data_IF_144029647705
#
_entry.id   IF_144029647705
#
_cell.length_a   1.000
_cell.length_b   1.000
_cell.length_c   1.000
_cell.angle_alpha   90.00
_cell.angle_beta   90.00
_cell.angle_gamma   90.00
#
_symmetry.space_group_name_H-M   'P 1'
#
loop_
_entity.id
_entity.type
_entity.pdbx_description
1 polymer ?
#
# COMPACT_ATOMS: atom_id res chain seq x y z
N UNK A 1 1.11 -17.90 -12.62
CA UNK A 1 1.39 -18.53 -11.13
C UNK A 1 -0.35 -17.38 -11.13
N UNK A 2 -1.60 -17.70 -10.15
CA UNK A 2 -2.21 -16.95 -9.84
C UNK A 2 -1.85 -16.09 -8.65
N UNK A 3 -2.10 -14.50 -8.59
CA UNK A 3 -2.18 -13.91 -7.91
C UNK A 3 -2.93 -13.02 -7.49
N UNK A 4 -3.68 -12.48 -6.48
CA UNK A 4 -4.32 -11.02 -5.94
C UNK A 4 -3.45 -9.96 -5.12
N UNK A 5 -4.02 -8.77 -6.03
CA UNK A 5 -3.54 -7.34 -5.53
C UNK A 5 -4.24 -6.15 -4.86
N UNK A 6 -4.10 -5.89 -3.77
CA UNK A 6 -5.06 -4.52 -3.15
C UNK A 6 -4.05 -3.26 -3.10
N UNK A 7 -4.47 -1.82 -3.81
CA UNK A 7 -4.05 -0.87 -3.56
C UNK A 7 -4.32 -0.24 -1.92
N UNK A 8 -3.80 0.69 -2.12
CA UNK A 8 -3.69 1.15 -0.70
C UNK A 8 -4.43 1.85 -0.20
N UNK A 9 -4.28 1.43 0.89
CA UNK A 9 -5.88 1.22 2.40
C UNK A 9 -5.59 2.49 3.25
N UNK A 10 -5.01 3.34 3.59
CA UNK A 10 -5.36 4.50 4.38
C UNK A 10 -6.03 4.58 5.52
N UNK A 11 -6.28 3.50 6.39
CA UNK A 11 -7.00 3.06 7.50
C UNK A 11 -8.30 3.04 6.84
N UNK A 12 -8.33 2.49 5.84
CA UNK A 12 -10.04 2.52 5.57
C UNK A 12 -10.39 0.74 5.71
N UNK A 13 -10.82 0.22 6.90
CA UNK A 13 -10.98 -1.20 6.87
C UNK A 13 -12.16 -1.65 6.78
N UNK A 14 -12.94 -0.90 6.34
CA UNK A 14 -14.95 -1.43 6.10
C UNK A 14 -14.34 -1.75 4.20
N UNK A 15 -13.76 -0.45 3.51
CA UNK A 15 -13.15 -1.07 2.16
C UNK A 15 -12.05 -2.16 1.80
N UNK A 16 -11.34 -2.29 2.80
CA UNK A 16 -9.74 -3.64 3.04
C UNK A 16 -10.83 -4.75 2.93
N UNK A 17 -12.17 -4.93 3.81
CA UNK A 17 -12.82 -5.95 4.31
C UNK A 17 -13.41 -6.07 3.15
N UNK A 18 -13.75 -4.93 1.86
CA UNK A 18 -15.17 -5.05 1.54
C UNK A 18 -13.97 -6.02 0.14
N UNK A 19 -12.68 -5.52 -0.55
CA UNK A 19 -11.95 -5.84 -1.14
C UNK A 19 -11.29 -7.46 -0.80
N UNK A 20 -11.62 -7.71 0.22
CA UNK A 20 -11.02 -8.77 0.51
C UNK A 20 -12.63 -10.13 0.32
N UNK A 21 -13.82 -9.41 0.57
CA UNK A 21 -14.65 -10.45 0.06
C UNK A 21 -15.03 -10.64 -1.68
N UNK A 22 -14.34 -9.74 -2.46
CA UNK A 22 -13.98 -9.87 -3.32
C UNK A 22 -13.12 -10.29 -4.11
N UNK A 23 -12.00 -11.07 -3.35
CA UNK A 23 -11.35 -11.99 -3.50
C UNK A 23 -11.27 -13.44 -2.95
N UNK A 24 -12.28 -13.46 -2.01
CA UNK A 24 -12.89 -14.88 -1.93
C UNK A 24 -14.07 -15.05 -2.59
N UNK A 25 -14.55 -14.61 -3.21
CA UNK A 25 -16.14 -14.51 -4.08
C UNK A 25 -15.34 -15.19 -5.39
N UNK A 26 -13.61 -14.70 -6.11
CA UNK A 26 -13.27 -14.94 -7.09
C UNK A 26 -13.10 -16.06 -6.82
N UNK A 27 -11.95 -16.56 -5.41
CA UNK A 27 -11.53 -18.02 -5.16
C UNK A 27 -12.45 -19.09 -5.39
N UNK A 28 -13.68 -18.38 -4.89
CA UNK A 28 -15.04 -19.35 -4.74
C UNK A 28 -15.05 -19.95 -6.06
N UNK A 29 -15.07 -19.04 -7.27
CA UNK A 29 -15.12 -19.19 -8.69
C UNK A 29 -14.42 -20.08 -9.28
N UNK A 30 -13.09 -19.91 -9.29
CA UNK A 30 -12.06 -20.71 -9.77
C UNK A 30 -11.16 -21.66 -9.06
N UNK A 31 -11.72 -21.78 -7.70
CA UNK A 31 -11.04 -22.95 -6.54
C UNK A 31 -9.73 -22.79 -6.41
N UNK A 32 -9.16 -21.67 -6.21
CA UNK A 32 -7.46 -21.29 -5.68
C UNK A 32 -7.55 -20.56 -4.69
N UNK A 33 -7.29 -21.12 -3.53
CA UNK A 33 -7.68 -20.78 -2.35
C UNK A 33 -6.04 -20.48 -1.75
N UNK A 34 -4.86 -20.91 -2.78
CA UNK A 34 -3.63 -20.56 -1.87
C UNK A 34 -3.05 -19.66 -2.58
N UNK A 35 -3.82 -18.83 -3.75
CA UNK A 35 -2.99 -17.77 -4.81
C UNK A 35 -2.93 -16.58 -3.73
N UNK A 36 -1.54 -15.49 -3.59
CA UNK A 36 -1.45 -14.76 -2.28
C UNK A 36 -2.40 -13.54 -2.76
N UNK A 37 -2.36 -13.24 -1.46
CA UNK A 37 -3.19 -11.60 -1.59
C UNK A 37 -1.63 -10.60 -1.04
N UNK A 38 -1.36 -9.87 -2.40
CA UNK A 38 -0.61 -8.62 -2.23
C UNK A 38 -0.91 -7.47 -1.78
N UNK A 39 -0.58 -6.60 -0.66
CA UNK A 39 -1.31 -5.47 -0.25
C UNK A 39 -0.25 -4.61 -0.92
N UNK A 40 -0.35 -3.70 -1.31
CA UNK A 40 0.59 -2.62 -1.98
C UNK A 40 1.21 -1.82 -1.02
N UNK A 41 0.56 -2.04 0.32
CA UNK A 41 1.50 -0.56 1.38
C UNK A 41 0.26 0.46 1.39
N UNK A 42 0.51 1.55 2.32
CA UNK A 42 0.10 2.66 2.51
C UNK A 42 -1.26 1.92 3.57
N UNK A 43 -0.94 1.38 4.28
CA UNK A 43 -2.08 1.15 5.50
C UNK A 43 -2.62 2.22 6.74
N UNK A 44 -1.27 2.64 7.30
CA UNK A 44 -1.31 4.04 7.52
C UNK A 44 -2.04 5.35 7.11
N UNK A 45 -2.39 6.22 8.10
CA UNK A 45 -2.65 7.72 7.47
C UNK A 45 -3.86 7.85 6.93
N UNK A 46 -4.55 9.15 6.79
CA UNK A 46 -5.44 9.80 6.21
C UNK A 46 -7.21 9.16 6.47
N UNK A 47 -6.98 7.94 6.74
CA UNK A 47 -8.79 7.13 6.74
C UNK A 47 -8.26 7.27 8.90
N UNK A 48 -10.07 6.72 8.89
CA UNK A 48 -10.07 6.79 10.16
C UNK A 48 -9.73 5.83 10.99
N UNK A 49 -9.42 4.17 10.69
CA UNK A 49 -9.06 3.22 11.46
C UNK A 49 -8.00 2.62 11.15
N UNK A 50 -6.94 3.37 11.22
CA UNK A 50 -5.62 2.36 11.34
C UNK A 50 -5.11 1.28 12.27
N UNK A 51 -5.96 1.23 13.25
CA UNK A 51 -5.67 0.31 14.26
C UNK A 51 -6.15 -0.69 13.79
N UNK A 52 -7.48 -0.75 13.26
CA UNK A 52 -8.18 -1.60 12.97
C UNK A 52 -8.08 -2.74 11.76
N UNK A 53 -7.03 -1.52 10.80
CA UNK A 53 -6.59 -2.05 9.26
C UNK A 53 -5.49 -2.91 10.33
N UNK A 54 -4.24 -2.80 10.74
CA UNK A 54 -2.98 -3.32 11.26
C UNK A 54 -3.72 -4.28 11.94
N UNK A 55 -4.73 -4.20 13.38
CA UNK A 55 -5.07 -5.68 13.88
C UNK A 55 -5.92 -6.88 12.99
N UNK A 56 -6.28 -6.00 11.62
CA UNK A 56 -6.98 -6.90 10.59
C UNK A 56 -5.82 -7.70 9.74
N UNK A 57 -5.09 -7.24 9.38
CA UNK A 57 -4.06 -8.12 8.75
C UNK A 57 -2.84 -9.23 9.60
N UNK A 58 -2.94 -8.37 10.76
CA UNK A 58 -1.99 -9.29 11.65
C UNK A 58 -2.92 -10.60 11.83
N UNK A 59 -4.23 -10.56 11.86
CA UNK A 59 -5.32 -11.50 12.50
C UNK A 59 -4.73 -12.45 10.67
N UNK A 60 -4.96 -12.00 9.87
CA UNK A 60 -4.98 -13.16 8.73
C UNK A 60 -3.74 -13.49 8.51
N UNK A 61 -2.38 -12.75 9.24
CA UNK A 61 -1.13 -13.86 9.16
C UNK A 61 -0.97 -14.92 9.80
N UNK A 62 -2.10 -14.81 10.98
CA UNK A 62 -1.65 -15.41 12.35
C UNK A 62 -2.85 -16.56 12.12
N UNK A 63 -3.71 -16.32 10.86
CA UNK A 63 -4.41 -17.31 10.61
C UNK A 63 -3.73 -18.24 9.34
N UNK A 64 -2.82 -17.82 9.38
CA UNK A 64 -1.81 -18.66 7.96
C UNK A 64 -2.75 -18.04 6.81
N UNK A 65 -3.65 -16.93 6.29
CA UNK A 65 -3.67 -16.70 4.92
C UNK A 65 -2.12 -16.34 4.24
N UNK A 66 -2.32 -16.51 3.18
CA UNK A 66 -1.21 -16.73 2.47
C UNK A 66 -0.99 -14.80 1.48
N UNK A 67 -1.24 -13.99 2.55
CA UNK A 67 -1.47 -12.54 2.75
C UNK A 67 0.61 -12.04 2.46
N UNK A 68 0.40 -11.36 1.63
CA UNK A 68 2.23 -10.21 1.21
C UNK A 68 1.57 -9.27 1.59
N UNK A 69 2.43 -8.65 2.72
CA UNK A 69 1.98 -7.32 3.31
C UNK A 69 3.36 -6.54 2.82
N UNK A 70 3.11 -5.51 1.61
CA UNK A 70 4.28 -4.59 1.05
C UNK A 70 4.86 -3.02 2.30
N UNK A 71 5.57 -2.88 1.58
CA UNK A 71 5.60 -1.41 2.93
C UNK A 71 5.69 -0.31 2.03
N UNK A 72 4.77 0.33 2.75
CA UNK A 72 4.04 1.80 1.78
C UNK A 72 5.62 3.38 2.36
N UNK A 73 5.44 4.07 1.96
CA UNK A 73 6.22 5.39 2.34
C UNK A 73 5.05 6.04 3.73
N UNK A 74 3.74 5.70 3.42
CA UNK A 74 2.84 5.78 4.94
C UNK A 74 3.66 5.41 6.15
N UNK A 75 3.53 3.94 5.54
CA UNK A 75 3.77 2.97 6.89
C UNK A 75 5.32 2.92 7.24
N UNK A 76 5.95 3.28 6.48
CA UNK A 76 7.77 3.98 6.79
C UNK A 76 8.03 5.18 7.81
N UNK A 77 7.13 5.77 7.19
CA UNK A 77 6.92 7.23 8.25
C UNK A 77 6.64 7.15 9.34
N UNK A 78 5.20 6.33 9.82
CA UNK A 78 4.71 6.01 10.82
C UNK A 78 5.84 4.93 11.86
N UNK A 79 6.32 4.33 11.41
CA UNK A 79 7.09 3.44 11.96
C UNK A 79 8.50 4.33 12.44
N UNK A 80 9.20 5.41 11.51
CA UNK A 80 10.20 6.23 11.97
C UNK A 80 9.67 7.21 13.20
N UNK A 81 8.98 7.80 12.82
CA UNK A 81 8.02 8.47 13.98
C UNK A 81 8.03 8.23 15.97
N UNK A 82 7.23 6.82 15.43
CA UNK A 82 7.41 6.27 16.40
C UNK A 82 8.48 5.20 17.41
N UNK A 83 9.54 5.63 16.60
CA UNK A 83 11.08 5.13 17.24
C UNK A 83 11.27 6.15 19.06
N UNK A 84 12.02 5.19 19.39
CA UNK A 84 12.23 5.91 20.88
C UNK A 84 12.55 7.58 20.92
N UNK A 85 13.45 7.42 19.94
CA UNK A 85 13.56 8.92 19.74
C UNK A 85 13.04 9.07 17.80
N UNK A 86 12.27 10.24 17.91
CA UNK A 86 11.46 10.41 16.52
C UNK A 86 12.74 10.12 15.94
N UNK A 87 12.43 9.99 14.32
CA UNK A 87 13.44 9.94 12.82
C UNK A 87 12.51 10.92 11.95
N UNK A 88 13.03 11.73 11.12
CA UNK A 88 12.74 11.97 10.17
C UNK A 88 12.50 10.82 9.12
N UNK A 89 12.21 10.87 8.06
CA UNK A 89 11.95 9.23 6.72
C UNK A 89 13.66 10.15 6.09
N UNK A 90 14.33 8.91 5.39
CA UNK A 90 15.84 9.94 5.14
C UNK A 90 15.78 9.77 3.75
N UNK A 91 14.79 10.12 2.68
CA UNK A 91 14.57 10.35 1.81
C UNK A 91 13.83 11.88 1.64
N UNK A 92 12.53 11.75 2.91
CA UNK A 92 11.67 12.85 2.87
C UNK A 92 12.24 13.85 3.96
N UNK A 93 13.21 14.38 4.07
CA UNK A 93 13.27 15.28 5.39
C UNK A 93 12.65 16.85 5.51
N UNK A 94 12.02 16.27 4.28
CA UNK A 94 11.02 17.80 4.21
C UNK A 94 9.77 17.72 4.67
N UNK A 95 9.18 16.59 4.74
CA UNK A 95 8.37 16.03 5.47
C UNK A 95 8.00 15.33 7.18
N UNK A 96 7.61 16.26 7.36
CA UNK A 96 7.10 15.71 8.80
C UNK A 96 6.12 15.08 9.07
N UNK A 97 5.87 13.91 9.43
CA UNK A 97 4.90 12.95 9.72
C UNK A 97 3.62 13.76 9.92
N UNK A 98 3.52 14.42 11.18
CA UNK A 98 1.97 15.48 11.26
C UNK A 98 1.82 16.65 11.46
N UNK A 99 2.51 16.63 9.77
CA UNK A 99 2.48 17.85 9.25
C UNK A 99 0.59 17.84 8.30
N UNK A 100 0.39 19.24 8.60
CA UNK A 100 -1.30 19.40 8.33
C UNK A 100 -1.24 20.41 7.07
N UNK A 101 -0.50 21.08 6.47
CA UNK A 101 -0.67 21.90 5.46
C UNK A 101 -0.84 21.15 4.16
N UNK A 102 -0.29 19.88 4.12
CA UNK A 102 0.18 18.72 3.14
C UNK A 102 -1.10 17.46 3.27
N UNK A 103 -1.70 17.57 4.33
CA UNK A 103 -2.33 16.39 5.29
C UNK A 103 -1.63 14.78 4.74
N UNK A 104 -0.58 15.11 5.08
CA UNK A 104 0.24 13.42 5.34
C UNK A 104 -0.94 12.44 6.11
N UNK A 105 -1.72 12.87 7.47
CA UNK A 105 -2.55 11.82 7.73
C UNK A 105 -1.85 11.23 9.15
N UNK A 106 -0.44 11.51 9.78
CA UNK A 106 -0.14 11.14 10.73
C UNK A 106 -0.76 11.71 11.87
N UNK A 107 -1.65 12.59 11.91
CA UNK A 107 -2.57 13.25 13.20
C UNK A 107 -3.43 11.69 12.96
N UNK A 108 -4.49 11.39 11.78
CA UNK A 108 -5.36 10.53 12.13
C UNK A 108 -5.17 9.29 12.40
N UNK A 109 -3.75 8.72 11.97
CA UNK A 109 -3.28 7.39 12.64
C UNK A 109 -3.00 7.31 14.13
N UNK A 110 -2.56 8.59 14.36
CA UNK A 110 -2.64 8.68 16.27
C UNK A 110 -3.60 8.67 16.78
N UNK A 111 -5.09 9.25 16.45
CA UNK A 111 -6.12 9.31 16.96
C UNK A 111 -7.16 7.89 17.06
N UNK A 112 -6.74 7.16 15.51
CA UNK A 112 -7.09 5.96 15.96
C UNK A 112 -6.81 4.55 17.10
N UNK A 113 -5.91 5.13 17.74
CA UNK A 113 -5.11 4.91 18.73
C UNK A 113 -5.34 5.41 20.01
N UNK A 114 -6.51 6.59 19.73
CA UNK A 114 -6.90 7.66 20.66
C UNK A 114 -6.30 8.28 21.29
N UNK A 115 -5.03 8.82 20.58
CA UNK A 115 -3.97 10.16 20.78
C UNK A 115 -4.65 11.17 21.19
N UNK A 116 -4.54 12.63 21.91
CA UNK A 116 -4.93 13.42 21.85
C UNK A 116 -3.76 14.20 20.88
N UNK A 117 -4.48 14.35 19.54
CA UNK A 117 -3.59 15.13 18.08
C UNK A 117 -4.19 16.78 17.69
N UNK A 118 -4.77 17.47 18.84
CA UNK A 118 -5.15 19.11 18.79
C UNK A 118 -4.20 19.51 18.22
N UNK A 119 -3.82 20.36 17.37
CA UNK A 119 -3.58 21.44 16.85
C UNK A 119 -2.12 22.41 17.42
N UNK A 120 -2.45 23.12 18.54
CA UNK A 120 -2.14 23.92 19.32
C UNK A 120 -1.07 22.66 20.63
N UNK A 121 -0.98 21.07 20.56
CA UNK A 121 -0.58 20.73 21.05
C UNK A 121 0.69 20.28 20.98
N UNK A 122 1.91 20.42 21.58
CA UNK A 122 4.08 20.10 21.63
C UNK A 122 3.81 18.82 20.55
N UNK A 123 4.82 18.97 19.73
CA UNK A 123 5.02 17.77 18.52
C UNK A 123 5.24 16.38 19.45
N UNK A 124 6.19 16.81 20.58
CA UNK A 124 6.69 15.75 21.47
C UNK A 124 6.19 15.13 22.25
N UNK A 125 5.22 15.55 22.81
CA UNK A 125 4.03 15.21 23.86
C UNK A 125 2.68 14.14 23.28
N UNK A 126 2.50 14.62 22.12
CA UNK A 126 1.72 13.74 20.99
C UNK A 126 2.73 12.71 20.32
N UNK A 127 3.63 13.00 20.49
CA UNK A 127 5.02 11.80 19.92
C UNK A 127 5.29 10.71 21.45
N UNK A 128 5.52 11.46 22.42
CA UNK A 128 5.23 10.34 23.87
C UNK A 128 3.92 9.47 23.98
N UNK A 129 3.03 10.60 23.85
CA UNK A 129 1.66 9.88 23.92
C UNK A 129 1.31 8.19 23.07
N UNK A 130 1.75 8.73 21.75
CA UNK A 130 1.58 8.16 20.58
C UNK A 130 2.21 6.35 20.89
N UNK A 131 3.49 6.78 21.29
CA UNK A 131 4.57 5.73 21.38
C UNK A 131 3.99 4.81 22.54
N UNK A 132 3.23 5.31 23.79
CA UNK A 132 2.82 4.69 24.74
C UNK A 132 1.18 4.35 24.47
N UNK A 133 0.90 4.34 23.13
CA UNK A 133 -0.61 4.38 23.00
C UNK A 133 -0.32 2.90 21.69
N UNK A 134 0.19 3.02 21.02
CA UNK A 134 0.30 2.62 19.56
C UNK A 134 0.94 0.95 20.12
N UNK A 135 0.75 -0.01 19.90
CA UNK A 135 0.84 -1.43 20.42
C UNK A 135 2.42 -1.63 19.54
N UNK A 136 3.50 -1.88 20.48
CA UNK A 136 4.86 -2.36 19.88
C UNK A 136 4.54 -3.78 18.93
N UNK A 137 3.95 -4.46 18.64
CA UNK A 137 3.20 -5.59 17.93
C UNK A 137 3.04 -5.16 16.46
N UNK A 138 2.39 -3.76 16.44
CA UNK A 138 2.19 -2.87 14.95
C UNK A 138 3.04 -2.44 14.70
N UNK A 139 4.25 -1.74 15.26
CA UNK A 139 5.69 -1.58 15.04
C UNK A 139 6.74 -2.49 14.42
N UNK A 140 6.29 -3.35 14.92
CA UNK A 140 7.18 -4.97 14.46
C UNK A 140 6.49 -5.40 13.48
N UNK A 141 4.98 -5.41 13.64
CA UNK A 141 4.60 -5.59 11.79
C UNK A 141 4.91 -4.81 10.81
N UNK A 142 4.79 -3.84 11.21
CA UNK A 142 5.54 -2.80 10.15
C UNK A 142 7.05 -2.88 9.61
N UNK A 143 7.92 -2.98 10.65
CA UNK A 143 9.11 -3.53 10.31
C UNK A 143 9.38 -5.07 9.71
N UNK A 144 8.60 -5.80 9.72
CA UNK A 144 8.54 -7.01 9.20
C UNK A 144 8.00 -6.56 7.71
N UNK A 145 7.35 -5.70 7.16
CA UNK A 145 6.54 -5.60 5.87
C UNK A 145 7.72 -5.75 4.86
N UNK A 146 7.51 -6.53 3.72
CA UNK A 146 8.13 -6.73 2.66
C UNK A 146 8.33 -5.48 1.80
N UNK A 147 9.70 -5.33 1.14
CA UNK A 147 9.55 -4.04 0.15
C UNK A 147 9.07 -4.61 -1.37
N UNK A 148 8.87 -5.50 -1.89
CA UNK A 148 8.89 -5.98 -2.92
C UNK A 148 8.40 -7.36 -2.97
N UNK A 149 7.19 -7.94 -4.17
CA UNK A 149 7.43 -9.67 -4.19
C UNK A 149 7.32 -9.95 -5.46
N UNK A 150 8.39 -10.30 -6.14
CA UNK A 150 8.56 -10.91 -7.31
C UNK A 150 7.60 -12.84 -8.24
N UNK A 151 7.47 -12.55 -8.91
CA UNK A 151 7.29 -13.71 -9.78
C UNK A 151 8.13 -13.82 -11.42
N UNK A 152 7.80 -14.62 -12.04
CA UNK A 152 8.41 -14.66 -13.09
C UNK A 152 7.50 -13.60 -14.26
N UNK A 153 6.55 -13.07 -14.02
CA UNK A 153 5.65 -11.87 -14.90
C UNK A 153 5.75 -11.01 -14.66
N UNK A 154 5.02 -10.63 -13.32
CA UNK A 154 4.85 -9.56 -12.17
C UNK A 154 5.75 -9.10 -11.22
N UNK A 155 5.94 -7.88 -10.82
CA UNK A 155 7.11 -7.42 -9.79
C UNK A 155 6.28 -6.56 -9.05
N UNK A 156 6.06 -6.53 -8.27
CA UNK A 156 4.68 -5.84 -6.75
C UNK A 156 5.62 -4.97 -6.14
N UNK A 157 5.17 -3.82 -6.15
CA UNK A 157 6.01 -2.91 -5.16
C UNK A 157 5.23 -1.45 -5.11
N UNK A 158 5.09 -0.53 -4.16
CA UNK A 158 4.67 0.14 -3.58
C UNK A 158 4.15 1.26 -4.78
N UNK A 159 5.49 1.83 -5.13
CA UNK A 159 5.59 3.04 -5.84
C UNK A 159 5.92 2.70 -7.13
N UNK A 160 6.77 2.15 -7.26
CA UNK A 160 7.74 1.46 -9.02
C UNK A 160 8.66 1.21 -8.40
N UNK A 161 9.88 1.24 -9.83
CA UNK A 161 11.27 0.92 -9.37
C UNK A 161 12.33 2.08 -10.56
N UNK A 162 13.28 2.01 -9.96
CA UNK A 162 13.95 2.74 -11.06
C UNK A 162 14.52 2.49 -11.96
N UNK A 163 14.47 3.21 -13.19
CA UNK A 163 14.43 2.37 -14.81
C UNK A 163 16.33 2.56 -14.51
N UNK A 164 16.91 1.15 -15.31
CA UNK A 164 18.32 1.52 -15.76
C UNK A 164 18.89 0.51 -14.37
N UNK A 165 18.14 0.08 -13.23
CA UNK A 165 18.89 -1.14 -12.06
C UNK A 165 17.98 -1.82 -12.51
N UNK A 166 18.21 -3.03 -12.01
CA UNK A 166 18.09 -4.41 -11.88
C UNK A 166 16.70 -4.64 -10.96
N UNK A 167 15.82 -5.16 -10.96
CA UNK A 167 14.92 -5.34 -9.93
C UNK A 167 15.19 -5.95 -8.91
N UNK A 168 16.13 -6.64 -8.63
CA UNK A 168 16.74 -7.28 -7.02
C UNK A 168 17.56 -6.33 -6.72
N UNK A 169 18.07 -5.11 -7.25
CA UNK A 169 19.10 -4.10 -6.90
C UNK A 169 18.46 -2.72 -6.69
N UNK A 170 17.10 -2.68 -6.71
CA UNK A 170 16.34 -1.70 -6.29
C UNK A 170 16.44 -1.31 -4.32
N UNK A 171 16.21 -0.18 -4.18
CA UNK A 171 16.63 0.28 -2.90
C UNK A 171 14.92 0.70 -2.42
N UNK A 172 15.33 0.58 -1.47
CA UNK A 172 14.13 0.75 -0.47
C UNK A 172 13.26 2.61 -1.02
N UNK A 173 14.19 3.18 -1.01
CA UNK A 173 13.68 4.73 -1.17
C UNK A 173 12.80 5.16 -2.43
N UNK A 174 13.49 3.83 -3.21
CA UNK A 174 12.68 3.81 -4.45
C UNK A 174 11.31 3.51 -4.34
N UNK A 175 11.68 2.01 -3.90
CA UNK A 175 10.47 1.03 -4.13
C UNK A 175 8.98 1.93 -3.04
N UNK A 176 9.41 2.70 -2.21
CA UNK A 176 8.00 3.69 -1.81
C UNK A 176 7.80 5.14 -1.77
N UNK A 177 9.10 5.34 -2.68
CA UNK A 177 8.26 6.57 -2.84
C UNK A 177 9.02 7.47 -4.48
N UNK A 178 9.17 6.59 -5.35
CA UNK A 178 9.48 7.29 -6.82
C UNK A 178 8.47 7.44 -7.66
N UNK A 179 8.64 8.30 -8.27
CA UNK A 179 7.20 8.73 -9.08
C UNK A 179 7.79 9.30 -10.66
N UNK A 180 8.71 10.64 -10.76
CA UNK A 180 8.39 11.09 -12.61
C UNK A 180 9.54 9.91 -13.14
N UNK A 181 10.91 9.43 -12.47
CA UNK A 181 11.52 8.61 -13.42
C UNK A 181 11.11 7.56 -13.83
N UNK A 182 10.29 7.08 -12.70
CA UNK A 182 9.37 5.82 -13.31
C UNK A 182 8.04 5.95 -14.18
N UNK A 183 7.42 7.03 -13.82
CA UNK A 183 6.61 6.99 -14.72
C UNK A 183 6.33 7.52 -16.05
N UNK A 184 7.53 7.97 -16.18
CA UNK A 184 8.41 8.73 -17.56
C UNK A 184 8.97 7.67 -18.69
N UNK A 185 9.21 6.27 -17.62
CA UNK A 185 9.78 5.39 -18.71
C UNK A 185 8.96 4.47 -19.33
N UNK A 186 8.86 4.14 -20.41
CA UNK A 186 8.31 3.29 -21.50
C UNK A 186 8.58 2.11 -21.96
N UNK A 187 10.06 1.50 -21.33
CA UNK A 187 10.12 0.42 -22.23
C UNK A 187 9.81 -0.73 -20.92
N UNK A 188 10.14 -2.08 -21.82
CA UNK A 188 9.99 -2.94 -20.68
C UNK A 188 10.83 -3.12 -19.67
N UNK A 189 10.19 -3.29 -18.44
CA UNK A 189 11.19 -3.89 -17.03
C UNK A 189 11.58 -5.15 -16.94
N UNK A 190 11.33 -6.42 -18.55
CA UNK A 190 11.15 -7.73 -17.99
C UNK A 190 9.71 -7.95 -17.85
N UNK A 191 9.83 -8.13 -16.25
CA UNK A 191 7.81 -8.51 -15.94
C UNK A 191 7.35 -7.13 -16.15
N UNK A 192 5.92 -7.44 -15.54
CA UNK A 192 5.10 -5.99 -15.66
C UNK A 192 5.39 -5.15 -14.36
N UNK A 193 5.22 -4.17 -13.93
CA UNK A 193 5.31 -3.60 -12.44
C UNK A 193 4.16 -3.16 -11.77
N UNK A 194 3.06 -3.80 -11.00
CA UNK A 194 2.44 -4.28 -10.07
C UNK A 194 2.13 -2.73 -8.78
N UNK A 195 1.65 -1.95 -9.14
CA UNK A 195 1.92 -0.54 -8.05
C UNK A 195 1.18 0.05 -7.72
N UNK A 196 0.79 0.92 -6.94
CA UNK A 196 0.16 2.03 -6.38
C UNK A 196 0.97 3.37 -5.94
N UNK A 197 0.07 4.37 -4.63
CA UNK A 197 1.26 5.24 -4.10
C UNK A 197 0.66 6.94 -5.25
N UNK A 198 0.51 6.64 -6.49
CA UNK A 198 0.33 7.76 -7.00
C UNK A 198 -1.11 6.85 -7.43
N UNK A 199 -2.19 8.05 -6.86
CA UNK A 199 -4.02 7.68 -6.86
C UNK A 199 -4.21 7.98 -8.28
N UNK A 200 -5.14 7.66 -8.85
CA UNK A 200 -5.80 7.68 -9.65
C UNK A 200 -7.34 7.48 -10.00
N UNK A 201 -8.14 8.43 -10.86
CA UNK A 201 -10.00 7.94 -10.90
C UNK A 201 -9.85 6.69 -10.85
N UNK A 202 -9.40 5.50 -11.20
CA UNK A 202 -8.99 4.44 -11.88
C UNK A 202 -8.07 3.22 -12.10
N UNK A 203 -8.08 1.91 -11.82
CA UNK A 203 -6.81 0.92 -12.39
C UNK A 203 -6.81 1.33 -13.73
N UNK A 204 -5.40 1.34 -14.06
CA UNK A 204 -4.69 2.07 -15.23
C UNK A 204 -3.85 1.51 -15.64
N UNK A 205 -3.30 0.90 -16.75
CA UNK A 205 -2.63 0.04 -17.51
C UNK A 205 -1.85 0.85 -18.47
N UNK A 206 -0.77 0.84 -18.08
CA UNK A 206 0.71 1.94 -19.34
C UNK A 206 0.81 1.25 -20.14
N UNK A 207 1.02 0.07 -20.29
CA UNK A 207 1.93 -1.83 -20.81
C UNK A 207 2.70 -1.60 -19.97
N UNK A 208 3.82 -0.78 -19.47
CA UNK A 208 4.62 -2.21 -18.69
C UNK A 208 4.71 -1.80 -17.56
N UNK A 209 3.21 -0.96 -16.60
CA UNK A 209 3.36 -0.93 -15.46
C UNK A 209 1.85 -1.08 -15.50
N UNK A 210 1.36 -1.21 -14.11
CA UNK A 210 -0.07 -0.97 -13.69
C UNK A 210 -0.10 -0.26 -12.56
N UNK A 211 -0.71 0.97 -12.42
CA UNK A 211 -0.95 1.65 -11.35
C UNK A 211 -2.46 0.94 -10.50
N UNK A 212 -2.95 0.46 -9.44
CA UNK A 212 -4.08 0.25 -8.67
C UNK A 212 -4.29 0.95 -7.46
N UNK A 213 -3.50 2.23 -7.58
CA UNK A 213 -4.02 2.89 -5.98
C UNK A 213 -5.20 4.06 -6.95
N UNK A 214 -6.65 3.88 -6.30
CA UNK A 214 -7.91 4.16 -6.74
C UNK A 214 -8.55 5.53 -5.79
N UNK A 215 -7.27 6.29 -5.04
CA UNK A 215 -7.53 7.23 -4.38
C UNK A 215 -7.77 7.24 -2.60
N UNK A 216 -8.33 6.00 -2.26
CA UNK A 216 -9.03 5.81 -1.10
C UNK A 216 -9.02 6.58 0.23
N UNK A 217 -7.36 7.21 0.39
CA UNK A 217 -7.38 8.33 0.69
C UNK A 217 -8.05 9.54 1.01
N UNK A 218 -8.57 9.58 -0.61
CA UNK A 218 -9.44 10.86 -1.32
C UNK A 218 -10.79 10.38 -1.15
N UNK A 219 -11.24 9.68 -0.35
CA UNK A 219 -12.68 9.27 -0.49
C UNK A 219 -12.82 8.30 -1.63
N UNK A 220 -11.79 7.63 -2.72
CA UNK A 220 -12.10 7.15 -3.99
C UNK A 220 -12.19 5.53 -3.12
N UNK A 221 -12.79 4.70 -3.98
CA UNK A 221 -12.40 3.21 -3.66
C UNK A 221 -10.85 2.38 -3.35
N UNK A 222 -11.05 1.45 -2.46
CA UNK A 222 -9.86 0.33 -2.67
C UNK A 222 -10.26 -0.79 -3.90
N UNK A 223 -9.34 -0.66 -4.99
CA UNK A 223 -9.20 -1.75 -6.09
C UNK A 223 -8.62 -2.96 -5.36
N UNK A 224 -9.11 -3.79 -5.91
CA UNK A 224 -8.42 -5.43 -6.08
C UNK A 224 -8.59 -5.63 -7.56
N UNK A 225 -7.14 -6.20 -7.54
CA UNK A 225 -7.14 -7.06 -8.89
C UNK A 225 -6.63 -8.51 -8.70
N UNK A 226 -6.94 -9.50 -9.34
CA UNK A 226 -6.64 -10.75 -9.80
C UNK A 226 -5.59 -10.82 -10.93
N UNK A 227 -4.40 -11.38 -11.17
CA UNK A 227 -3.63 -11.55 -11.85
C UNK A 227 -2.86 -12.76 -12.32
N UNK A 228 -3.51 -12.88 -14.07
CA UNK A 228 -2.49 -14.96 -14.07
C UNK A 228 -1.44 -14.21 -14.94
N UNK A 229 -0.45 -14.41 -15.20
CA UNK A 229 0.72 -14.49 -15.78
C UNK A 229 0.76 -12.45 -15.99
N UNK A 230 0.47 -12.18 -17.14
CA UNK A 230 0.84 -10.63 -16.98
C UNK A 230 -0.70 -10.33 -17.22
N UNK A 231 -1.78 -10.99 -17.34
CA UNK A 231 -3.17 -10.60 -17.50
C UNK A 231 -3.40 -9.81 -16.09
N UNK A 232 -4.28 -8.83 -16.16
CA UNK A 232 -4.86 -8.33 -14.99
C UNK A 232 -6.56 -8.11 -15.25
N UNK A 233 -7.42 -8.46 -14.06
CA UNK A 233 -8.60 -8.07 -14.49
C UNK A 233 -8.92 -7.23 -12.55
N UNK A 234 -9.73 -6.85 -12.55
CA UNK A 234 -10.39 -5.68 -11.55
C UNK A 234 -11.60 -6.23 -11.17
N UNK A 235 -11.59 -6.94 -9.74
CA UNK A 235 -12.53 -7.48 -9.38
C UNK A 235 -13.65 -6.41 -8.68
N UNK A 236 -15.18 -6.88 -9.17
CA UNK A 236 -16.41 -6.76 -8.78
C UNK A 236 -17.06 -7.35 -8.54
N UNK A 237 -18.41 -7.09 -7.87
CA UNK A 237 -19.47 -7.86 -7.30
C UNK A 237 -19.63 -8.74 -8.77
N UNK A 238 -20.07 -7.84 -9.63
CA UNK A 238 -20.46 -8.71 -10.92
C UNK A 238 -19.02 -10.17 -11.31
N UNK A 239 -18.11 -9.52 -10.94
CA UNK A 239 -16.81 -10.42 -11.19
C UNK A 239 -15.46 -9.78 -12.06
N UNK A 240 -14.95 -10.56 -12.74
CA UNK A 240 -14.05 -10.04 -13.11
C UNK A 240 -13.85 -8.87 -14.59
N UNK A 241 -13.39 -7.80 -14.61
CA UNK A 241 -13.23 -6.65 -15.38
C UNK A 241 -11.78 -6.19 -15.89
N UNK A 242 -11.70 -7.11 -17.25
CA UNK A 242 -10.64 -7.06 -17.92
C UNK A 242 -9.59 -5.60 -17.59
N UNK A 243 -8.26 -5.59 -17.37
CA UNK A 243 -7.68 -4.29 -17.51
C UNK A 243 -6.94 -4.45 -18.58
N UNK A 244 -7.22 -3.33 -19.57
CA UNK A 244 -6.16 -3.58 -20.85
C UNK A 244 -4.92 -2.21 -20.98
N UNK A 245 -3.90 -2.56 -21.26
CA UNK A 245 -3.15 -1.51 -21.93
C UNK A 245 -3.85 -0.03 -22.56
N UNK A 246 -3.59 0.86 -21.90
CA UNK A 246 -4.17 2.24 -22.79
C UNK A 246 -3.64 2.16 -23.89
N UNK A 247 -4.04 1.74 -25.25
CA UNK A 247 -3.63 2.12 -26.29
C UNK A 247 -3.66 3.58 -26.05
N UNK A 248 -2.25 4.28 -26.51
CA UNK A 248 -2.56 5.82 -26.81
C UNK A 248 -2.64 5.45 -28.29
N UNK A 249 -3.09 5.71 -29.25
CA UNK A 249 -3.41 6.14 -30.05
C UNK A 249 -2.46 7.41 -30.53
N UNK A 250 -1.32 7.52 -31.02
CA UNK A 250 -0.54 8.90 -31.46
C UNK A 250 -1.41 9.31 -32.31
#
# INVERSE_FOLDING_TARGET
>A
MRCYAIGDIHGHLDKLQGVHRLIELDRTRCGDVDAPVIHLGDYADRGPNVRGVLDYLMAGEAEGKPWINLLGNHDRMMWHFLQPVEQPDPLRHDLHWLMLDINIGGRKTLASYGVDVSDDRPIHEIHAEGRAKVPIEHLDFIAGLREYYPTNDVFYCHAGVRPGVPLDQQVQDDLVWIRGPFHEHKDSFGPLILHGHTHLDRITHFGNRVDIDTGAAYGGPISAVVVEGRDIWQLTEEGRVPVRPHVTVE
#
